data_IF_166744840198
#
_entry.id   IF_166744840198
#
_cell.length_a   1.000
_cell.length_b   1.000
_cell.length_c   1.000
_cell.angle_alpha   90.00
_cell.angle_beta   90.00
_cell.angle_gamma   90.00
#
_symmetry.space_group_name_H-M   'P 1'
#
loop_
_entity.id
_entity.type
_entity.pdbx_description
1 polymer ?
#
# COMPACT_ATOMS: atom_id res chain seq x y z
N UNK A 1 25.73 0.34 -19.93
CA UNK A 1 24.65 -0.38 -20.91
C UNK A 1 23.52 0.05 -20.12
N UNK A 2 23.11 0.79 -20.30
CA UNK A 2 21.57 1.51 -19.82
C UNK A 2 20.14 0.95 -20.33
N UNK A 3 19.44 0.38 -19.58
CA UNK A 3 18.49 -0.18 -20.15
C UNK A 3 17.45 1.20 -19.75
N UNK A 4 16.95 1.35 -20.59
CA UNK A 4 15.61 2.18 -20.47
C UNK A 4 14.41 1.34 -20.85
N UNK A 5 13.84 1.21 -19.59
CA UNK A 5 12.30 0.58 -19.68
C UNK A 5 11.32 1.46 -18.89
N UNK A 6 11.15 2.81 -20.33
CA UNK A 6 9.97 3.11 -19.97
C UNK A 6 8.91 2.92 -20.41
N UNK A 7 8.31 2.51 -19.23
CA UNK A 7 7.10 2.31 -19.09
C UNK A 7 6.23 3.77 -18.80
N UNK A 8 5.68 3.78 -19.86
CA UNK A 8 4.68 5.22 -19.89
C UNK A 8 3.51 4.92 -19.36
N UNK A 9 3.31 5.25 -17.92
CA UNK A 9 1.53 5.09 -17.21
C UNK A 9 0.58 5.89 -18.06
N UNK A 10 -0.16 5.36 -18.54
CA UNK A 10 -1.32 6.32 -19.52
C UNK A 10 -1.88 7.24 -17.95
N UNK A 11 -1.97 8.66 -17.67
CA UNK A 11 -2.53 9.22 -17.19
C UNK A 11 -4.13 9.24 -17.19
N UNK A 12 -5.16 8.37 -16.44
CA UNK A 12 -6.69 8.49 -16.38
C UNK A 12 -6.90 9.71 -15.94
N UNK A 13 -7.09 10.71 -16.53
CA UNK A 13 -7.45 12.10 -16.32
C UNK A 13 -9.10 12.06 -15.65
N UNK A 14 -9.21 11.96 -14.66
CA UNK A 14 -10.47 12.11 -13.66
C UNK A 14 -10.77 13.85 -12.99
N UNK A 15 -10.50 14.29 -14.16
CA UNK A 15 -11.18 15.73 -13.84
C UNK A 15 -12.86 16.06 -13.34
N UNK A 16 -12.36 16.36 -12.08
CA UNK A 16 -13.84 17.14 -11.68
C UNK A 16 -14.09 18.14 -12.05
N UNK A 17 -15.30 18.22 -12.37
CA UNK A 17 -15.23 19.61 -13.58
C UNK A 17 -15.86 20.85 -12.56
N UNK A 18 -14.62 21.56 -12.40
CA UNK A 18 -15.35 22.72 -11.48
C UNK A 18 -13.30 23.15 -10.58
N UNK A 19 -13.22 23.77 -11.14
CA UNK A 19 -11.74 24.80 -10.07
C UNK A 19 -10.65 24.04 -10.51
N UNK A 20 -10.33 22.81 -11.00
CA UNK A 20 -8.73 22.65 -11.06
C UNK A 20 -8.07 22.58 -9.98
N UNK A 21 -8.56 21.94 -9.14
CA UNK A 21 -7.90 21.42 -7.76
C UNK A 21 -8.44 19.77 -7.98
N UNK A 22 -7.25 19.10 -7.70
CA UNK A 22 -7.18 18.06 -7.60
C UNK A 22 -7.28 17.50 -5.91
N UNK A 23 -8.72 16.27 -6.44
CA UNK A 23 -8.84 15.69 -5.05
C UNK A 23 -7.70 14.67 -4.72
N UNK A 24 -7.45 15.02 -3.10
CA UNK A 24 -6.38 14.23 -2.61
C UNK A 24 -7.01 12.61 -2.19
N UNK A 25 -6.16 11.98 -2.85
CA UNK A 25 -6.86 10.31 -2.69
C UNK A 25 -6.04 10.17 -1.41
N UNK A 26 -6.53 9.33 -0.54
CA UNK A 26 -6.25 8.91 0.73
C UNK A 26 -6.47 7.43 0.73
N UNK A 27 -4.84 6.35 0.80
CA UNK A 27 -4.73 5.02 0.68
C UNK A 27 -4.48 4.97 1.87
N UNK A 28 -4.97 3.46 2.77
CA UNK A 28 -4.30 3.16 3.59
C UNK A 28 -4.29 1.60 3.40
N UNK A 29 -2.59 0.89 3.47
CA UNK A 29 -2.25 -0.15 3.07
C UNK A 29 -2.20 -1.47 4.52
N UNK A 30 -3.07 -2.48 4.54
CA UNK A 30 -3.19 -3.49 5.48
C UNK A 30 -2.63 -4.76 5.52
N UNK A 31 -1.79 -5.09 6.29
CA UNK A 31 -1.56 -6.63 6.52
C UNK A 31 -1.59 -7.20 7.59
N UNK A 32 -0.98 -8.13 8.20
CA UNK A 32 -1.28 -8.59 9.68
C UNK A 32 -0.70 -8.52 10.60
N UNK A 33 0.63 -7.68 10.51
CA UNK A 33 1.60 -6.82 11.62
C UNK A 33 2.00 -5.73 11.18
N UNK A 34 1.54 -5.03 9.86
CA UNK A 34 2.14 -3.97 9.73
C UNK A 34 3.64 -3.79 9.43
N UNK A 35 4.67 -4.58 9.95
CA UNK A 35 6.09 -4.31 9.69
C UNK A 35 6.97 -5.19 8.38
N UNK A 36 5.91 -5.81 7.44
CA UNK A 36 6.57 -6.37 6.51
C UNK A 36 5.52 -5.94 4.91
N UNK A 37 4.31 -6.81 4.51
CA UNK A 37 4.00 -6.42 3.59
C UNK A 37 3.20 -4.93 3.32
N UNK A 38 2.28 -4.69 4.21
CA UNK A 38 2.10 -3.08 4.29
C UNK A 38 2.93 -1.94 4.18
N UNK A 39 3.57 -1.86 4.76
CA UNK A 39 4.83 -0.87 5.01
C UNK A 39 5.35 -1.24 3.94
N UNK A 40 6.06 -2.15 2.68
CA UNK A 40 6.63 -1.91 1.89
C UNK A 40 5.42 -2.05 1.09
N UNK A 41 4.43 -1.81 0.78
CA UNK A 41 3.24 -1.00 -0.14
C UNK A 41 3.72 0.24 -0.18
N UNK A 42 3.26 0.86 1.33
CA UNK A 42 3.24 1.98 1.66
C UNK A 42 4.42 2.73 0.97
N UNK A 43 5.43 2.35 1.01
CA UNK A 43 6.46 3.39 0.33
C UNK A 43 6.76 2.59 -0.98
N UNK A 44 6.53 1.88 -1.71
CA UNK A 44 6.32 1.45 -3.08
C UNK A 44 5.54 2.19 -3.82
N UNK A 45 4.08 2.59 -3.35
CA UNK A 45 3.17 3.15 -3.86
C UNK A 45 4.08 4.83 -3.84
N UNK A 46 3.98 5.20 -2.73
CA UNK A 46 4.78 6.45 -2.38
C UNK A 46 5.86 6.91 -3.33
N UNK A 47 7.04 5.90 -3.64
CA UNK A 47 7.75 6.36 -4.72
C UNK A 47 7.31 5.90 -6.26
N UNK A 48 6.10 5.46 -6.51
CA UNK A 48 5.70 5.64 -7.14
C UNK A 48 5.05 6.99 -8.06
N UNK A 49 4.15 7.49 -6.86
CA UNK A 49 3.73 8.86 -6.74
C UNK A 49 4.87 9.48 -7.27
N UNK A 50 5.88 9.50 -6.84
CA UNK A 50 7.00 10.41 -6.99
C UNK A 50 7.48 10.71 -7.69
N UNK A 51 8.13 9.45 -8.82
CA UNK A 51 8.00 9.52 -10.15
C UNK A 51 7.44 9.42 -11.22
N UNK A 52 6.07 9.68 -10.64
CA UNK A 52 4.85 9.71 -12.02
C UNK A 52 4.61 11.26 -11.68
N UNK A 53 5.11 12.23 -10.76
CA UNK A 53 5.13 13.43 -10.55
C UNK A 53 3.72 13.92 -10.29
N UNK A 54 3.25 13.09 -8.96
CA UNK A 54 1.40 13.18 -8.58
C UNK A 54 1.75 13.06 -7.27
N UNK A 55 2.93 13.27 -6.42
CA UNK A 55 2.89 12.97 -4.70
C UNK A 55 1.64 13.65 -4.42
N UNK A 56 1.41 14.83 -4.91
CA UNK A 56 0.83 16.01 -3.81
C UNK A 56 -0.77 15.34 -3.84
N UNK A 57 -1.57 14.52 -5.04
CA UNK A 57 -2.43 13.82 -5.03
C UNK A 57 -2.81 12.85 -4.57
N UNK A 58 -1.53 12.27 -3.28
CA UNK A 58 -2.02 10.60 -2.66
C UNK A 58 -1.88 11.10 -0.77
N UNK A 59 -2.23 10.84 0.14
CA UNK A 59 -1.74 10.78 0.94
C UNK A 59 -2.03 8.83 1.45
N UNK A 60 -0.35 8.51 1.75
CA UNK A 60 -0.40 7.12 1.96
C UNK A 60 0.04 6.79 2.64
N UNK A 61 -0.54 5.87 3.44
CA UNK A 61 -0.45 5.24 4.91
C UNK A 61 -0.31 3.82 5.38
N UNK A 62 -0.14 3.33 6.14
CA UNK A 62 0.13 1.73 6.63
C UNK A 62 -0.42 1.53 8.17
N UNK A 63 -1.12 0.29 8.05
CA UNK A 63 -1.63 -0.18 9.28
C UNK A 63 -2.09 -1.75 9.45
N UNK A 64 -1.56 -2.35 10.57
CA UNK A 64 -2.37 -3.99 10.88
C UNK A 64 -3.28 -4.27 10.90
N UNK A 65 -3.77 -5.63 11.32
CA UNK A 65 -5.30 -5.98 11.47
C UNK A 65 -5.00 -6.31 12.64
N UNK A 66 -3.73 -7.27 13.17
CA UNK A 66 -3.69 -7.60 14.62
C UNK A 66 -3.24 -6.56 15.61
N UNK A 67 -2.82 -6.69 16.92
CA UNK A 67 -1.82 -6.01 17.90
C UNK A 67 -0.50 -6.75 18.01
N UNK A 68 -0.20 -8.18 17.18
CA UNK A 68 1.05 -8.49 17.77
C UNK A 68 2.91 -7.65 18.02
N UNK A 69 2.44 -6.89 16.67
CA UNK A 69 3.83 -6.18 16.44
C UNK A 69 3.52 -4.30 16.67
N UNK A 70 2.86 -3.99 17.41
CA UNK A 70 2.22 -2.46 17.66
C UNK A 70 3.91 -2.00 18.33
N UNK A 71 4.19 -0.96 17.78
CA UNK A 71 5.31 -0.02 18.13
C UNK A 71 6.67 -0.53 17.65
N UNK A 72 6.61 -1.39 16.61
CA UNK A 72 7.48 -2.49 16.22
C UNK A 72 7.85 -1.86 14.81
N UNK A 73 9.29 -1.51 14.07
CA UNK A 73 9.92 -0.63 12.72
C UNK A 73 9.27 -1.95 11.61
N UNK A 74 9.92 -0.82 10.82
CA UNK A 74 9.40 -1.90 9.13
C UNK A 74 10.43 -3.31 9.68
N UNK A 75 10.33 -4.75 9.37
CA UNK A 75 10.97 -5.64 9.59
C UNK A 75 12.14 -5.33 8.76
N UNK A 76 13.87 -5.63 8.97
CA UNK A 76 15.24 -5.23 8.82
C UNK A 76 14.92 -6.29 7.27
N UNK A 77 14.41 -7.22 7.18
CA UNK A 77 14.51 -8.24 6.13
C UNK A 77 13.83 -7.00 4.00
N UNK A 78 12.51 -6.63 5.26
CA UNK A 78 11.48 -5.56 4.34
C UNK A 78 11.84 -4.68 3.77
N UNK A 79 13.27 -3.85 4.76
CA UNK A 79 13.78 -2.99 4.59
C UNK A 79 14.79 -3.03 3.75
N UNK A 80 15.28 -3.89 3.88
CA UNK A 80 16.65 -4.82 2.61
C UNK A 80 16.08 -4.69 1.38
N UNK A 81 14.47 -5.22 1.00
CA UNK A 81 14.29 -5.39 -0.14
C UNK A 81 14.08 -4.00 -0.51
N UNK A 82 13.68 -3.74 0.15
CA UNK A 82 13.05 -1.67 -0.36
C UNK A 82 14.60 -1.16 -1.01
N UNK A 83 15.48 -1.52 -0.30
CA UNK A 83 16.70 -1.11 -0.35
C UNK A 83 17.22 -1.63 -1.69
N UNK A 84 17.40 -2.31 -2.42
CA UNK A 84 17.82 -3.22 -3.52
C UNK A 84 16.93 -2.57 -4.22
N UNK A 85 15.44 -1.80 -4.23
CA UNK A 85 15.22 -1.75 -5.42
C UNK A 85 14.91 0.10 -5.61
N UNK A 86 16.05 0.50 -4.64
CA UNK A 86 16.28 2.46 -4.45
C UNK A 86 15.04 2.52 -4.31
N UNK A 87 14.02 2.46 -3.51
CA UNK A 87 13.04 2.46 -2.46
C UNK A 87 13.12 3.29 -1.10
N UNK A 88 12.84 4.37 -1.07
CA UNK A 88 13.43 4.95 0.31
C UNK A 88 12.34 4.28 1.29
N UNK A 89 13.05 3.80 2.51
CA UNK A 89 11.99 3.69 3.84
C UNK A 89 12.63 4.62 4.97
N UNK A 90 11.10 5.40 5.24
CA UNK A 90 11.02 6.11 5.85
C UNK A 90 11.11 4.88 7.68
N UNK A 91 11.21 6.13 8.66
CA UNK A 91 10.46 5.70 10.00
C UNK A 91 8.96 5.19 9.34
N UNK A 92 9.08 3.87 10.70
CA UNK A 92 7.67 3.74 10.53
C UNK A 92 7.24 2.91 12.07
N UNK A 93 6.29 3.02 12.22
CA UNK A 93 6.12 2.38 13.71
C UNK A 93 4.36 1.92 13.89
N UNK A 94 4.59 0.31 13.54
CA UNK A 94 3.65 -0.22 13.39
C UNK A 94 2.40 0.10 14.60
N UNK A 95 1.07 0.07 13.82
CA UNK A 95 -0.41 0.29 14.73
C UNK A 95 -1.21 -0.23 14.05
N UNK A 96 -2.55 -0.65 14.95
CA UNK A 96 -3.40 -1.29 14.27
C UNK A 96 -4.69 -0.06 13.53
N UNK A 97 -5.08 -0.87 12.89
CA UNK A 97 -6.29 -0.10 11.37
C UNK A 97 -7.42 0.03 13.07
N UNK A 98 -8.37 1.45 12.79
CA UNK A 98 -9.37 1.50 13.76
C UNK A 98 -10.66 1.99 12.61
N UNK A 99 -12.09 2.69 13.43
CA UNK A 99 -12.75 3.06 12.74
C UNK A 99 -12.65 4.64 12.27
N UNK A 100 -11.92 4.76 12.91
CA UNK A 100 -12.05 6.25 12.13
C UNK A 100 -10.68 6.34 10.97
N UNK A 101 -9.76 5.17 10.89
CA UNK A 101 -9.23 4.92 9.53
C UNK A 101 -10.15 4.89 8.28
N UNK A 102 -11.44 4.04 8.61
CA UNK A 102 -12.14 3.70 7.47
C UNK A 102 -13.04 5.14 7.00
N UNK A 103 -13.54 5.89 7.98
CA UNK A 103 -14.17 7.34 7.83
C UNK A 103 -12.87 8.19 7.14
N UNK A 104 -11.91 8.14 7.31
CA UNK A 104 -10.61 9.19 7.06
C UNK A 104 -9.87 8.58 5.23
N UNK A 105 -10.05 7.46 5.12
CA UNK A 105 -9.22 7.04 4.15
C UNK A 105 -10.68 6.60 2.59
N UNK A 106 -9.88 6.82 1.74
CA UNK A 106 -10.92 6.57 0.58
C UNK A 106 -11.21 5.37 0.28
N UNK A 107 -10.04 4.71 0.26
CA UNK A 107 -9.46 3.32 0.05
C UNK A 107 -8.49 2.59 1.24
N UNK A 108 -9.23 1.29 1.55
CA UNK A 108 -8.11 0.51 2.68
C UNK A 108 -7.78 -0.78 1.60
N UNK A 109 -6.63 -1.32 1.09
CA UNK A 109 -6.16 -2.03 0.78
C UNK A 109 -5.43 -3.55 1.59
N UNK A 110 -6.10 -4.94 1.87
CA UNK A 110 -5.57 -5.82 2.55
C UNK A 110 -4.95 -6.63 1.48
N UNK A 111 -4.19 -7.68 2.18
CA UNK A 111 -3.45 -8.35 1.33
C UNK A 111 -4.02 -9.68 1.22
N UNK A 112 -4.79 -10.27 2.18
CA UNK A 112 -5.37 -11.72 2.14
C UNK A 112 -6.03 -12.12 2.62
N UNK A 113 -6.93 -13.25 2.65
CA UNK A 113 -8.23 -13.57 3.24
C UNK A 113 -8.08 -13.47 4.82
N UNK A 114 -7.20 -13.79 5.38
CA UNK A 114 -6.55 -13.78 6.74
C UNK A 114 -6.95 -12.39 7.33
N UNK A 115 -6.43 -11.85 6.27
CA UNK A 115 -6.73 -9.95 6.36
C UNK A 115 -8.13 -9.95 6.43
N UNK A 116 -8.34 -9.86 5.62
CA UNK A 116 -10.09 -9.81 5.44
C UNK A 116 -11.34 -9.98 6.57
N UNK A 117 -10.79 -11.49 7.26
CA UNK A 117 -11.18 -12.82 8.29
C UNK A 117 -11.09 -11.18 9.65
N UNK A 118 -10.12 -10.65 9.87
CA UNK A 118 -9.51 -10.14 10.82
C UNK A 118 -9.96 -8.82 11.08
N UNK A 119 -10.19 -8.18 9.46
CA UNK A 119 -11.15 -6.73 9.27
C UNK A 119 -12.59 -6.79 9.52
N UNK A 120 -12.65 -7.77 9.39
CA UNK A 120 -14.67 -8.04 9.85
C UNK A 120 -15.04 -8.01 11.14
N UNK A 121 -14.04 -8.34 12.17
CA UNK A 121 -14.23 -7.78 13.39
C UNK A 121 -13.73 -6.69 14.02
N UNK A 122 -13.19 -6.03 13.23
CA UNK A 122 -12.74 -4.52 13.51
C UNK A 122 -13.45 -3.54 13.26
N UNK A 123 -14.14 -3.92 11.78
CA UNK A 123 -14.39 -2.41 10.86
C UNK A 123 -15.95 -3.09 10.55
N UNK A 124 -16.88 -2.13 10.29
CA UNK A 124 -17.73 -2.70 9.72
C UNK A 124 -17.71 -2.69 8.24
N UNK A 125 -18.65 -3.76 7.49
CA UNK A 125 -17.95 -3.92 6.23
C UNK A 125 -18.49 -2.90 5.45
N UNK A 126 -17.26 -2.50 4.46
CA UNK A 126 -17.59 -1.21 3.48
C UNK A 126 -16.76 -1.84 2.20
N UNK A 127 -17.46 -2.58 1.12
CA UNK A 127 -16.94 -3.28 0.03
C UNK A 127 -16.89 -2.04 -0.71
N UNK A 128 -16.90 -0.57 -1.23
CA UNK A 128 -16.59 0.07 -1.92
C UNK A 128 -14.79 0.54 -1.42
N UNK A 129 -14.95 0.44 -0.07
CA UNK A 129 -13.83 1.62 0.71
C UNK A 129 -13.11 -0.02 0.52
N UNK A 130 -13.19 -0.58 1.63
CA UNK A 130 -12.19 -2.21 2.02
C UNK A 130 -11.59 -3.14 0.69
N UNK A 131 -10.74 -3.21 -0.22
CA UNK A 131 -10.73 -4.24 -1.04
C UNK A 131 -9.37 -4.58 -1.03
N UNK A 132 -9.18 -6.12 -1.70
CA UNK A 132 -8.01 -6.91 -1.63
C UNK A 132 -7.26 -6.26 -2.77
N UNK A 133 -5.83 -5.95 -2.32
CA UNK A 133 -4.68 -5.67 -2.96
C UNK A 133 -4.21 -6.12 -4.51
N UNK A 134 -4.60 -7.24 -4.37
CA UNK A 134 -5.01 -8.26 -5.90
C UNK A 134 -5.85 -9.26 -5.74
N UNK A 135 -6.22 -9.54 -6.33
CA UNK A 135 -7.19 -10.54 -6.93
C UNK A 135 -6.91 -12.43 -5.95
N UNK A 136 -5.70 -12.35 -5.72
CA UNK A 136 -5.17 -13.17 -5.40
C UNK A 136 -4.31 -12.87 -3.85
N UNK A 137 -4.42 -13.83 -2.63
CA UNK A 137 -3.63 -13.43 -1.67
C UNK A 137 -2.27 -13.27 -1.86
N UNK A 138 -1.67 -11.96 -1.17
CA UNK A 138 0.08 -11.58 -1.65
C UNK A 138 0.83 -12.56 -0.36
N UNK A 139 1.37 -13.21 -1.05
CA UNK A 139 2.30 -14.13 -0.07
C UNK A 139 3.02 -13.72 1.23
N UNK A 140 2.62 -14.06 2.28
CA UNK A 140 3.46 -13.51 3.78
C UNK A 140 4.96 -14.12 3.43
N UNK A 141 5.84 -13.06 3.37
CA UNK A 141 7.35 -13.35 4.01
C UNK A 141 7.80 -13.45 5.16
N UNK A 142 6.97 -13.39 5.54
CA UNK A 142 6.94 -14.36 7.37
C UNK A 142 7.28 -15.16 7.36
N UNK A 143 6.23 -15.98 6.53
CA UNK A 143 6.28 -17.74 6.50
C UNK A 143 7.16 -18.23 5.65
N UNK A 144 6.85 -17.46 4.39
CA UNK A 144 8.19 -18.38 3.06
C UNK A 144 9.19 -17.49 2.76
N UNK A 145 10.17 -16.54 3.54
CA UNK A 145 11.18 -15.85 3.72
C UNK A 145 11.52 -15.25 2.41
N UNK A 146 10.50 -15.29 1.06
CA UNK A 146 11.15 -14.93 -0.11
C UNK A 146 10.66 -13.49 -0.48
N UNK A 147 10.95 -12.57 0.02
CA UNK A 147 10.93 -11.05 0.27
C UNK A 147 10.91 -10.50 -1.31
N UNK A 148 11.50 -11.18 -2.51
CA UNK A 148 11.22 -11.04 -3.82
C UNK A 148 9.84 -11.56 -4.24
N UNK A 149 9.96 -12.35 -4.25
CA UNK A 149 8.34 -12.93 -4.21
C UNK A 149 7.01 -11.64 -3.97
N UNK A 150 7.26 -11.10 -2.59
CA UNK A 150 6.27 -10.28 -2.48
C UNK A 150 6.64 -8.99 -2.83
N UNK A 151 7.61 -8.49 -3.31
CA UNK A 151 8.06 -7.10 -3.77
C UNK A 151 7.35 -7.07 -4.82
N UNK A 152 7.60 -8.64 -5.62
CA UNK A 152 6.57 -8.50 -7.22
C UNK A 152 5.45 -8.14 -7.21
N UNK A 153 4.73 -8.82 -5.83
CA UNK A 153 3.03 -8.80 -5.85
C UNK A 153 2.39 -7.46 -5.63
N UNK A 154 3.29 -6.83 -4.69
CA UNK A 154 3.43 -5.23 -3.84
C UNK A 154 3.27 -4.53 -5.51
N UNK A 155 4.57 -4.35 -6.24
CA UNK A 155 4.66 -3.81 -7.25
C UNK A 155 3.43 -3.65 -8.43
N UNK A 156 2.92 -5.16 -8.19
CA UNK A 156 1.40 -5.47 -9.23
C UNK A 156 0.81 -4.75 -9.00
N UNK A 157 0.22 -4.68 -7.62
CA UNK A 157 -1.02 -3.86 -6.49
C UNK A 157 -0.93 -2.84 -6.47
N UNK A 158 0.45 -2.39 -6.63
CA UNK A 158 0.57 -0.74 -6.28
C UNK A 158 0.24 0.11 -7.91
N UNK A 159 0.67 -0.72 -8.35
CA UNK A 159 0.58 -0.42 -10.41
C UNK A 159 -0.88 -0.45 -10.31
N UNK A 160 -1.49 -1.58 -10.47
CA UNK A 160 -3.37 -1.32 -9.93
C UNK A 160 -3.63 0.30 -9.53
N UNK A 161 -3.26 0.47 -8.34
CA UNK A 161 -4.03 2.05 -7.94
C UNK A 161 -3.13 2.82 -8.05
N UNK A 162 -2.38 2.56 -8.84
CA UNK A 162 -1.86 4.24 -9.77
C UNK A 162 -2.39 4.46 -11.42
N UNK A 163 -2.96 3.19 -11.53
CA UNK A 163 -3.38 3.30 -13.20
C UNK A 163 -5.28 3.88 -12.20
N UNK A 164 -5.73 3.30 -11.02
CA UNK A 164 -7.21 3.94 -11.10
C UNK A 164 -7.11 4.80 -10.67
N UNK A 165 -5.85 5.81 -9.95
CA UNK A 165 -5.84 7.35 -9.13
C UNK A 165 -5.21 8.31 -9.84
N UNK A 166 -4.04 7.76 -10.41
CA UNK A 166 -2.85 8.70 -10.62
C UNK A 166 -2.89 9.47 -12.05
#
# INVERSE_FOLDING_TARGET
MVLKTGVKYGICQHKDAGNGVWKMVKILLLCHGNICRSPMAEYILKDMAVRAGVADRFEIDSAAVSREEIGNPVYPAARRELGRHGVFCGDHTARQVTAADLRYFDRLYYMDRSNARLLRRLLPDDPEKIRPLLDRDVADPWYTGDFGKTWDDLVEGCTQIMEEFG
#
